data_IF_719643520224
#
_entry.id   IF_719643520224
#
_cell.length_a   1.000
_cell.length_b   1.000
_cell.length_c   1.000
_cell.angle_alpha   90.00
_cell.angle_beta   90.00
_cell.angle_gamma   90.00
#
_symmetry.space_group_name_H-M   'P 1'
#
loop_
_entity.id
_entity.type
_entity.pdbx_description
1 polymer ?
#
# COMPACT_ATOMS: atom_id res chain seq x y z
N UNK A 1 -3.31 -15.34 35.46
CA UNK A 1 -4.46 -14.23 34.53
C UNK A 1 -3.58 -13.79 33.12
N UNK A 2 -3.65 -14.84 31.85
CA UNK A 2 -3.32 -14.66 30.67
C UNK A 2 -4.11 -14.20 29.41
N UNK A 3 -4.09 -13.27 29.15
CA UNK A 3 -4.87 -12.89 27.56
C UNK A 3 -5.73 -11.82 27.53
N UNK A 4 -5.13 -11.11 28.22
CA UNK A 4 -5.81 -9.66 28.23
C UNK A 4 -5.17 -8.11 27.27
N UNK A 5 -3.88 -8.19 26.96
CA UNK A 5 -3.07 -7.98 26.24
C UNK A 5 -2.88 -7.45 24.55
N UNK A 6 -3.79 -8.99 23.99
CA UNK A 6 -3.72 -9.00 22.92
C UNK A 6 -4.34 -7.93 21.77
N UNK A 7 -5.24 -6.83 22.40
CA UNK A 7 -6.07 -5.67 21.59
C UNK A 7 -5.19 -4.60 21.72
N UNK A 8 -3.97 -4.08 22.95
CA UNK A 8 -2.93 -3.54 22.64
C UNK A 8 -2.12 -3.35 21.55
N UNK A 9 -1.60 -3.79 21.84
CA UNK A 9 -0.39 -4.46 20.45
C UNK A 9 -1.09 -4.68 19.07
N UNK A 10 -2.33 -4.97 18.01
CA UNK A 10 -2.92 -4.86 17.32
C UNK A 10 -2.68 -3.49 16.87
N UNK A 11 -2.60 -2.44 17.73
CA UNK A 11 -2.69 -0.93 17.10
C UNK A 11 -1.25 -0.45 16.41
N UNK A 12 0.06 -0.34 16.98
CA UNK A 12 1.12 -0.17 16.70
C UNK A 12 1.19 -1.13 15.19
N UNK A 13 0.95 -2.66 15.58
CA UNK A 13 1.27 -3.54 14.07
C UNK A 13 0.26 -3.11 13.13
N UNK A 14 -0.87 -3.10 12.99
CA UNK A 14 -1.67 -2.45 11.99
C UNK A 14 -1.01 -1.16 11.14
N UNK A 15 -0.51 -0.18 12.07
CA UNK A 15 -0.38 1.03 11.55
C UNK A 15 1.31 0.71 10.59
N UNK A 16 1.86 -0.30 11.65
CA UNK A 16 3.57 -0.57 10.93
C UNK A 16 3.13 -1.41 9.90
N UNK A 17 2.46 -1.81 9.46
CA UNK A 17 1.86 -2.96 8.36
C UNK A 17 1.34 -2.14 7.54
N UNK A 18 0.48 -1.38 7.68
CA UNK A 18 0.21 -0.58 6.39
C UNK A 18 1.76 0.83 5.95
N UNK A 19 2.75 1.12 7.06
CA UNK A 19 3.61 2.09 6.31
C UNK A 19 4.56 1.13 6.08
N UNK A 20 5.00 0.14 6.37
CA UNK A 20 5.53 -1.01 5.83
C UNK A 20 5.16 -1.63 4.38
N UNK A 21 3.85 -1.61 4.05
CA UNK A 21 2.88 -1.76 2.60
C UNK A 21 3.69 -0.87 1.87
N UNK A 22 3.33 0.27 2.53
CA UNK A 22 3.32 1.46 1.33
C UNK A 22 4.72 1.93 0.63
N UNK A 23 5.82 1.62 1.75
CA UNK A 23 7.10 1.57 1.42
C UNK A 23 7.30 0.44 0.62
N UNK A 24 7.17 -0.95 0.48
CA UNK A 24 7.34 -1.63 -0.22
C UNK A 24 6.79 -1.38 -1.73
N UNK A 25 5.24 -0.90 -1.85
CA UNK A 25 4.78 -0.57 -2.66
C UNK A 25 5.33 0.52 -3.93
N UNK A 26 5.97 1.71 -3.43
CA UNK A 26 6.62 2.73 -3.38
C UNK A 26 7.94 1.78 -4.15
N UNK A 27 8.72 1.35 -3.52
CA UNK A 27 9.93 0.45 -4.12
C UNK A 27 10.04 -0.43 -4.95
N UNK A 28 8.69 -0.94 -5.08
CA UNK A 28 8.48 -1.85 -6.60
C UNK A 28 8.14 -1.02 -8.03
N UNK A 29 7.36 -0.14 -7.63
CA UNK A 29 7.07 1.20 -8.52
C UNK A 29 8.03 1.86 -9.45
N UNK A 30 8.73 2.12 -7.94
CA UNK A 30 10.06 2.61 -8.32
C UNK A 30 10.95 1.41 -9.61
N UNK A 31 11.34 0.16 -8.84
CA UNK A 31 12.20 -0.45 -9.44
C UNK A 31 11.42 -1.08 -10.89
N UNK A 32 10.24 -0.65 -11.38
CA UNK A 32 9.17 -1.37 -12.41
C UNK A 32 9.32 -0.11 -13.53
N UNK A 33 9.44 1.13 -13.08
CA UNK A 33 9.80 2.54 -14.09
C UNK A 33 11.06 2.29 -14.46
N UNK A 34 12.02 1.93 -13.77
CA UNK A 34 13.73 1.49 -13.49
C UNK A 34 13.69 1.18 -14.50
N UNK A 35 13.31 -0.56 -14.83
CA UNK A 35 13.23 -1.57 -15.71
C UNK A 35 12.44 -1.29 -16.68
N UNK A 36 11.30 -1.01 -17.00
CA UNK A 36 10.85 0.24 -18.12
C UNK A 36 11.57 1.21 -18.73
N UNK A 37 11.92 2.22 -18.50
CA UNK A 37 13.14 2.76 -19.34
C UNK A 37 14.53 1.91 -19.52
N UNK A 38 14.43 1.28 -18.43
CA UNK A 38 16.20 0.72 -19.11
C UNK A 38 16.18 -0.75 -19.99
N UNK A 39 14.77 -1.38 -20.21
CA UNK A 39 14.66 -2.77 -21.17
C UNK A 39 13.31 -2.97 -21.78
N UNK A 40 12.23 -1.95 -21.23
CA UNK A 40 11.45 -2.73 -21.57
C UNK A 40 10.55 -3.27 -19.84
N UNK A 41 9.02 -3.48 -20.21
CA UNK A 41 8.48 -4.09 -19.26
C UNK A 41 8.46 -6.04 -19.30
N UNK A 42 8.70 -6.54 -17.60
CA UNK A 42 8.60 -7.72 -17.64
C UNK A 42 7.52 -8.15 -18.39
N UNK A 43 7.71 -9.57 -19.21
CA UNK A 43 6.72 -10.28 -19.99
C UNK A 43 5.71 -10.75 -18.80
N UNK A 44 6.33 -11.26 -17.61
CA UNK A 44 4.96 -11.53 -17.44
C UNK A 44 3.51 -10.42 -16.95
N UNK A 45 4.35 -8.86 -17.10
CA UNK A 45 3.16 -8.16 -16.18
C UNK A 45 2.11 -7.55 -17.98
N UNK A 46 1.21 -7.51 -17.20
CA UNK A 46 -0.15 -7.05 -18.52
C UNK A 46 0.71 -5.62 -18.95
N UNK A 47 0.70 -5.67 -20.10
CA UNK A 47 1.22 -4.44 -20.95
C UNK A 47 -0.02 -3.81 -21.33
N UNK A 48 -0.63 -2.70 -21.20
CA UNK A 48 -1.85 -1.94 -21.94
C UNK A 48 -1.54 -1.12 -22.51
N UNK A 49 -1.00 -0.99 -23.84
CA UNK A 49 -1.13 -0.52 -24.68
C UNK A 49 0.52 -0.10 -24.96
N UNK A 50 1.16 0.95 -24.72
CA UNK A 50 2.12 1.66 -24.59
C UNK A 50 3.00 1.72 -23.72
N UNK A 51 4.00 0.98 -23.22
CA UNK A 51 4.99 0.67 -21.84
C UNK A 51 5.32 2.11 -21.04
N UNK A 52 5.21 3.13 -21.81
CA UNK A 52 4.86 4.35 -20.99
C UNK A 52 3.21 4.65 -20.46
N UNK A 53 2.25 3.79 -20.82
CA UNK A 53 0.81 4.25 -20.67
C UNK A 53 0.53 3.39 -19.78
N UNK A 54 1.40 2.16 -19.77
CA UNK A 54 1.44 0.59 -18.70
C UNK A 54 1.91 1.29 -17.26
N UNK A 55 3.29 1.88 -17.39
CA UNK A 55 3.72 2.57 -16.50
C UNK A 55 2.76 3.57 -15.92
N UNK A 56 2.48 4.33 -16.30
CA UNK A 56 1.67 5.39 -15.76
C UNK A 56 0.44 5.21 -15.36
N UNK A 57 -0.49 3.53 -15.85
CA UNK A 57 -1.61 3.22 -15.05
C UNK A 57 -1.31 2.44 -14.21
N UNK A 58 -0.22 1.99 -13.74
CA UNK A 58 0.52 1.25 -12.39
C UNK A 58 0.82 2.61 -11.57
N UNK A 59 2.00 3.37 -11.72
CA UNK A 59 2.08 4.33 -10.56
C UNK A 59 0.85 5.27 -10.41
N UNK A 60 -0.67 5.55 -11.28
CA UNK A 60 -2.05 6.10 -10.77
C UNK A 60 -2.58 5.43 -9.85
N UNK A 61 -2.61 3.60 -9.86
CA UNK A 61 -3.14 3.14 -9.22
C UNK A 61 -2.43 2.99 -7.37
N UNK A 62 -0.83 2.77 -7.41
CA UNK A 62 0.03 2.92 -6.41
C UNK A 62 -0.27 4.22 -5.47
N UNK A 63 -0.49 5.15 -6.43
CA UNK A 63 -0.86 6.68 -5.56
C UNK A 63 -2.20 6.66 -5.24
N UNK A 64 -3.28 6.24 -5.77
CA UNK A 64 -4.92 6.11 -5.38
C UNK A 64 -4.76 5.13 -4.45
N UNK A 65 -4.07 4.14 -4.04
CA UNK A 65 -3.77 3.50 -3.05
C UNK A 65 -3.38 4.39 -1.79
N UNK A 66 -1.83 5.01 -2.26
CA UNK A 66 -1.07 5.39 -1.07
C UNK A 66 -2.26 6.93 -0.70
N UNK A 67 -2.73 7.71 -1.41
CA UNK A 67 -3.60 8.51 -1.05
C UNK A 67 -4.70 8.85 -0.97
N UNK A 68 -5.82 7.64 -1.15
CA UNK A 68 -7.05 7.40 -0.85
C UNK A 68 -7.05 6.08 0.16
N UNK A 69 -6.65 5.12 -0.15
CA UNK A 69 -6.83 3.69 0.69
C UNK A 69 -6.56 4.15 2.14
N UNK A 70 -5.12 4.59 2.10
CA UNK A 70 -4.07 4.41 3.21
C UNK A 70 -4.62 5.72 4.39
N UNK A 71 -5.41 6.69 4.10
CA UNK A 71 -6.02 7.53 4.74
C UNK A 71 -7.30 6.92 5.32
N UNK A 72 -8.26 6.48 4.01
CA UNK A 72 -9.48 6.11 4.58
C UNK A 72 -9.29 4.85 5.74
N UNK A 73 -8.05 3.63 5.22
CA UNK A 73 -7.75 2.55 6.65
C UNK A 73 -7.42 3.37 7.71
N UNK A 74 -6.60 4.26 7.51
CA UNK A 74 -6.26 5.26 8.98
C UNK A 74 -7.23 5.47 9.97
N UNK A 75 -8.02 6.24 8.90
CA UNK A 75 -9.69 6.91 9.61
C UNK A 75 -10.58 5.76 10.23
N UNK A 76 -10.97 4.73 9.15
CA UNK A 76 -11.47 3.61 9.44
C UNK A 76 -11.03 2.83 10.82
N UNK A 77 -9.56 2.74 10.61
CA UNK A 77 -9.45 2.02 11.91
C UNK A 77 -9.39 2.77 13.49
N UNK A 78 -8.91 4.17 12.90
CA UNK A 78 -9.42 5.68 14.17
C UNK A 78 -10.91 5.34 14.78
N UNK A 79 -11.79 5.29 13.82
CA UNK A 79 -13.04 5.01 14.15
C UNK A 79 -13.77 3.91 15.10
N UNK A 80 -13.15 2.46 14.21
CA UNK A 80 -13.81 1.22 14.93
C UNK A 80 -12.95 0.86 16.22
N UNK A 81 -12.24 2.09 16.22
CA UNK A 81 -11.49 1.73 18.29
C UNK A 81 -12.39 3.20 18.88
N UNK A 82 -12.58 3.71 17.93
CA UNK A 82 -13.24 5.25 19.06
C UNK A 82 -14.94 4.32 19.50
N UNK A 83 -15.20 3.56 18.28
CA UNK A 83 -16.73 2.81 18.91
C UNK A 83 -16.48 1.54 20.11
N UNK A 84 -15.00 0.53 19.93
CA UNK A 84 -14.62 -0.10 20.82
C UNK A 84 -14.64 0.25 22.04
N UNK A 85 -13.85 1.53 22.30
CA UNK A 85 -14.08 2.56 23.91
C UNK A 85 -14.89 2.96 24.36
N UNK A 86 -15.80 2.97 23.82
CA UNK A 86 -16.94 3.83 24.16
C UNK A 86 -17.89 2.29 24.63
#
# INVERSE_FOLDING_TARGET
MSVRNGKRLRYPLGVVALVVGIGLLQGVLELLVQRAVAGGLPTWLPTLGTTGQTVTAYVLAGNAYTYLLVPAAAFWLGVRYARAAA
#
